data_IF_466685561465
#
_entry.id   IF_466685561465
#
_cell.length_a   1.000
_cell.length_b   1.000
_cell.length_c   1.000
_cell.angle_alpha   90.00
_cell.angle_beta   90.00
_cell.angle_gamma   90.00
#
_symmetry.space_group_name_H-M   'P 1'
#
loop_
_entity.id
_entity.type
_entity.pdbx_description
1 polymer ?
#
# COMPACT_ATOMS: atom_id res chain seq x y z
N UNK A 1 -43.57 -7.63 -6.32
CA UNK A 1 -44.09 -8.88 -5.10
C UNK A 1 -45.01 -8.27 -4.80
N UNK A 2 -45.25 -9.63 -4.81
CA UNK A 2 -47.05 -10.12 -4.56
C UNK A 2 -47.20 -10.11 -3.06
N UNK A 3 -48.04 -9.50 -2.30
CA UNK A 3 -48.73 -9.67 -0.64
C UNK A 3 -48.66 -10.87 -0.29
N UNK A 4 -49.06 -12.25 -2.02
CA UNK A 4 -49.08 -13.41 -1.08
C UNK A 4 -47.88 -13.87 -0.95
N UNK A 5 -46.41 -13.69 -1.63
CA UNK A 5 -45.40 -13.88 -1.17
C UNK A 5 -44.63 -13.19 0.21
N UNK A 6 -45.28 -11.91 0.13
CA UNK A 6 -44.68 -11.82 1.77
C UNK A 6 -44.95 -12.29 2.87
N UNK A 7 -46.89 -12.95 3.12
CA UNK A 7 -47.08 -13.37 4.13
C UNK A 7 -46.67 -14.90 4.27
N UNK A 8 -45.70 -15.52 3.17
CA UNK A 8 -45.23 -17.19 3.07
C UNK A 8 -44.25 -16.04 3.83
N UNK A 9 -42.90 -15.21 3.68
CA UNK A 9 -41.83 -14.86 3.97
C UNK A 9 -41.83 -14.93 5.33
N UNK A 10 -43.06 -14.32 6.05
CA UNK A 10 -43.48 -13.84 7.47
C UNK A 10 -43.88 -15.01 8.22
N UNK A 11 -44.18 -16.49 7.08
CA UNK A 11 -44.61 -17.96 8.23
C UNK A 11 -43.65 -18.49 8.17
N UNK A 12 -43.40 -19.05 10.25
CA UNK A 12 -42.35 -20.15 10.08
C UNK A 12 -42.74 -21.49 9.86
N UNK A 13 -41.49 -22.10 9.02
CA UNK A 13 -41.56 -23.09 9.06
C UNK A 13 -41.49 -23.10 6.95
N UNK A 14 -41.83 -22.20 6.29
CA UNK A 14 -41.89 -21.93 4.91
C UNK A 14 -40.78 -21.82 4.21
N UNK A 15 -40.38 -22.57 3.27
CA UNK A 15 -39.02 -22.40 2.19
C UNK A 15 -38.52 -20.74 2.39
N UNK A 16 -39.51 -19.67 1.85
CA UNK A 16 -39.59 -18.43 2.11
C UNK A 16 -39.08 -17.60 2.96
N UNK A 17 -39.55 -18.23 4.47
CA UNK A 17 -38.95 -17.62 6.01
C UNK A 17 -37.65 -18.40 5.89
N UNK A 18 -37.18 -19.59 5.72
CA UNK A 18 -35.78 -20.11 5.92
C UNK A 18 -34.90 -19.21 5.01
N UNK A 19 -35.81 -18.80 3.87
CA UNK A 19 -34.51 -17.84 2.78
C UNK A 19 -34.64 -16.84 3.57
N UNK A 20 -35.48 -16.27 4.15
CA UNK A 20 -35.76 -14.59 4.35
C UNK A 20 -35.16 -14.94 5.78
N UNK A 21 -34.65 -15.64 6.70
CA UNK A 21 -33.94 -15.86 7.99
C UNK A 21 -32.94 -15.96 7.66
N UNK A 22 -31.99 -16.91 6.46
CA UNK A 22 -30.33 -17.24 6.10
C UNK A 22 -29.99 -16.08 5.68
N UNK A 23 -30.69 -15.02 4.77
CA UNK A 23 -30.47 -13.63 4.34
C UNK A 23 -30.07 -12.58 5.55
N UNK A 24 -31.06 -12.57 6.26
CA UNK A 24 -31.22 -11.77 7.43
C UNK A 24 -29.88 -12.43 8.31
N UNK A 25 -29.52 -13.56 8.76
CA UNK A 25 -28.15 -13.69 9.24
C UNK A 25 -26.84 -13.52 8.55
N UNK A 26 -27.09 -13.99 7.77
CA UNK A 26 -26.07 -12.86 6.65
C UNK A 26 -25.56 -12.00 6.66
N UNK A 27 -26.74 -10.72 6.69
CA UNK A 27 -26.31 -9.22 7.19
C UNK A 27 -26.00 -9.26 8.14
N UNK A 28 -26.57 -9.54 9.78
CA UNK A 28 -26.04 -9.06 11.03
C UNK A 28 -24.51 -9.92 10.68
N UNK A 29 -24.06 -10.69 10.10
CA UNK A 29 -22.25 -10.41 10.01
C UNK A 29 -21.50 -10.19 9.05
N UNK A 30 -22.06 -9.32 8.42
CA UNK A 30 -21.22 -7.93 7.24
C UNK A 30 -20.53 -7.17 8.77
N UNK A 31 -20.65 -6.46 9.72
CA UNK A 31 -20.37 -5.67 10.37
C UNK A 31 -18.57 -6.31 10.90
N UNK A 32 -18.98 -8.18 11.68
CA UNK A 32 -18.02 -8.74 11.77
C UNK A 32 -16.86 -8.83 10.94
N UNK A 33 -17.57 -9.60 9.99
CA UNK A 33 -16.61 -9.84 8.44
C UNK A 33 -15.52 -8.32 7.90
N UNK A 34 -16.37 -7.36 8.09
CA UNK A 34 -15.60 -6.18 7.99
C UNK A 34 -14.70 -5.88 8.89
N UNK A 35 -14.92 -6.15 9.98
CA UNK A 35 -14.12 -5.95 11.10
C UNK A 35 -13.09 -6.69 11.25
N UNK A 36 -12.70 -7.93 11.20
CA UNK A 36 -12.19 -8.88 10.78
C UNK A 36 -10.91 -8.53 9.71
N UNK A 37 -11.39 -7.77 8.45
CA UNK A 37 -11.10 -8.29 7.48
C UNK A 37 -10.09 -6.64 7.71
N UNK A 38 -10.51 -5.61 7.93
CA UNK A 38 -9.95 -4.32 8.26
C UNK A 38 -9.02 -4.93 9.19
N UNK A 39 -8.80 -5.26 10.32
CA UNK A 39 -7.80 -5.75 11.40
C UNK A 39 -6.99 -6.23 10.74
N UNK A 40 -6.93 -7.93 9.89
CA UNK A 40 -6.15 -8.96 9.51
C UNK A 40 -5.00 -7.30 8.22
N UNK A 41 -6.06 -6.96 7.51
CA UNK A 41 -5.39 -6.18 6.25
C UNK A 41 -4.71 -5.17 7.16
N UNK A 42 -5.37 -4.30 8.20
CA UNK A 42 -4.22 -3.26 8.68
C UNK A 42 -3.22 -3.90 9.19
N UNK A 43 -3.19 -4.98 9.96
CA UNK A 43 -2.10 -5.76 10.65
C UNK A 43 -1.60 -5.98 9.48
N UNK A 44 -1.39 -6.51 8.35
CA UNK A 44 -1.03 -6.95 7.18
C UNK A 44 0.07 -5.66 6.53
N UNK A 45 -0.54 -4.43 6.36
CA UNK A 45 -0.12 -3.45 5.44
C UNK A 45 1.07 -2.52 6.81
N UNK A 46 0.64 -2.26 8.20
CA UNK A 46 1.57 -1.65 9.06
C UNK A 46 2.98 -2.56 9.00
N UNK A 47 2.58 -3.92 9.70
CA UNK A 47 3.48 -4.54 10.31
C UNK A 47 4.28 -5.22 9.29
N UNK A 48 3.90 -5.72 8.57
CA UNK A 48 5.11 -6.75 6.98
C UNK A 48 5.32 -5.69 5.77
N UNK A 49 4.21 -4.47 5.17
CA UNK A 49 4.31 -4.40 3.83
C UNK A 49 5.38 -2.87 4.78
N UNK A 50 4.91 -2.35 5.32
CA UNK A 50 5.21 -1.00 5.53
C UNK A 50 7.21 -0.30 5.58
N UNK A 51 7.57 -2.02 6.42
CA UNK A 51 8.72 -1.72 6.79
C UNK A 51 9.39 -2.48 5.32
N UNK A 52 8.90 -3.03 4.32
CA UNK A 52 9.50 -3.31 3.42
C UNK A 52 10.50 -1.95 2.78
N UNK A 53 12.18 -2.62 2.68
CA UNK A 53 13.11 -1.45 1.84
C UNK A 53 12.99 -1.70 0.42
N UNK A 54 12.62 -2.58 0.05
CA UNK A 54 12.13 -2.62 -1.16
C UNK A 54 10.90 -2.93 -2.18
N UNK A 55 10.15 -2.05 -3.00
CA UNK A 55 8.66 -2.15 -2.38
C UNK A 55 7.85 -3.08 -4.27
N UNK A 56 8.41 -4.13 -4.72
CA UNK A 56 7.97 -4.80 -5.92
C UNK A 56 7.53 -5.87 -5.69
N UNK A 57 6.85 -6.82 -6.69
CA UNK A 57 6.19 -7.46 -6.04
C UNK A 57 6.36 -8.95 -5.60
N UNK A 58 7.64 -9.18 -5.71
CA UNK A 58 8.41 -10.21 -5.10
C UNK A 58 8.46 -9.86 -3.39
N UNK A 59 8.91 -8.82 -3.34
CA UNK A 59 9.09 -8.30 -1.52
C UNK A 59 7.36 -8.22 -1.08
N UNK A 60 6.49 -7.95 -1.79
CA UNK A 60 5.03 -8.15 -1.48
C UNK A 60 5.07 -9.38 -1.24
N UNK A 61 5.51 -9.99 -1.81
CA UNK A 61 4.95 -11.72 -1.84
C UNK A 61 5.59 -12.26 0.03
N UNK A 62 7.02 -11.65 -0.72
CA UNK A 62 7.54 -12.23 0.77
C UNK A 62 6.64 -11.63 2.18
N UNK A 63 6.67 -10.47 2.23
CA UNK A 63 5.44 -9.95 3.26
C UNK A 63 4.28 -10.13 3.71
N UNK A 64 3.88 -11.11 2.98
CA UNK A 64 2.40 -12.11 3.03
C UNK A 64 2.68 -12.92 3.54
N UNK A 65 3.88 -13.74 2.91
CA UNK A 65 4.22 -14.78 3.72
C UNK A 65 4.77 -15.06 4.60
N UNK A 66 5.73 -13.90 5.41
CA UNK A 66 5.63 -13.38 6.73
C UNK A 66 4.80 -13.37 7.67
N UNK A 67 3.72 -12.37 6.90
CA UNK A 67 2.47 -12.28 7.42
C UNK A 67 2.21 -13.56 8.53
N UNK A 68 1.86 -14.16 7.19
CA UNK A 68 0.97 -15.70 7.61
C UNK A 68 1.39 -16.86 8.48
N UNK A 69 2.97 -16.42 8.30
CA UNK A 69 3.88 -17.07 9.38
C UNK A 69 4.35 -16.81 10.15
N UNK A 70 3.92 -15.62 10.70
CA UNK A 70 4.03 -15.22 12.12
C UNK A 70 2.75 -16.09 13.42
N UNK A 71 3.32 -17.11 13.80
CA UNK A 71 2.17 -17.67 14.44
C UNK A 71 1.63 -16.88 15.74
N UNK A 72 2.59 -15.94 16.24
CA UNK A 72 2.31 -14.80 17.65
C UNK A 72 0.99 -13.76 17.03
N UNK A 73 1.48 -13.37 15.59
CA UNK A 73 0.47 -12.37 15.26
C UNK A 73 -1.14 -12.97 14.88
N UNK A 74 -1.20 -14.14 14.26
CA UNK A 74 -2.03 -14.38 14.00
C UNK A 74 -2.93 -15.09 15.62
N UNK A 75 -2.62 -15.81 16.59
CA UNK A 75 -3.07 -15.91 17.53
C UNK A 75 -3.27 -14.89 17.98
N UNK A 76 -2.67 -13.17 18.21
CA UNK A 76 -3.30 -12.46 18.64
C UNK A 76 -4.17 -11.46 17.82
N UNK A 77 -4.44 -11.76 16.66
CA UNK A 77 -5.77 -11.32 15.88
C UNK A 77 -6.98 -12.26 16.54
N UNK A 78 -6.38 -13.65 15.84
CA UNK A 78 -7.96 -14.26 16.72
C UNK A 78 -8.24 -14.34 18.37
N UNK A 79 -7.58 -13.92 18.91
CA UNK A 79 -7.76 -14.19 20.48
C UNK A 79 -8.79 -12.62 20.33
N UNK A 80 -8.16 -11.15 19.68
CA UNK A 80 -8.61 -9.89 19.72
C UNK A 80 -9.46 -9.61 18.93
N UNK A 81 -10.46 -11.01 17.95
CA UNK A 81 -11.66 -10.63 17.23
C UNK A 81 -12.63 -11.51 17.50
N UNK A 82 -13.74 -10.52 16.95
CA UNK A 82 -14.67 -11.90 17.48
C UNK A 82 -14.95 -13.46 16.75
N UNK A 83 -15.60 -14.20 17.65
CA UNK A 83 -15.22 -15.88 17.36
C UNK A 83 -15.82 -16.00 15.92
N UNK A 84 -15.38 -15.89 15.09
CA UNK A 84 -16.15 -16.17 13.53
C UNK A 84 -15.85 -17.34 13.68
N UNK A 85 -16.44 -18.34 13.09
CA UNK A 85 -16.28 -20.10 13.29
C UNK A 85 -15.91 -20.54 11.75
N UNK A 86 -15.68 -19.01 10.82
CA UNK A 86 -15.67 -19.36 9.09
C UNK A 86 -14.57 -18.21 8.66
N UNK A 87 -13.92 -17.59 9.71
CA UNK A 87 -12.84 -16.37 9.18
C UNK A 87 -11.35 -16.99 9.59
N UNK A 88 -11.20 -17.90 8.92
CA UNK A 88 -9.79 -18.53 8.71
C UNK A 88 -9.11 -17.50 7.22
N UNK A 89 -8.44 -16.32 7.38
CA UNK A 89 -7.38 -15.91 6.74
C UNK A 89 -7.09 -16.77 5.48
N UNK A 90 -6.41 -17.92 6.31
CA UNK A 90 -5.58 -18.34 5.42
C UNK A 90 -6.49 -19.87 4.62
N UNK A 91 -7.81 -20.18 4.75
CA UNK A 91 -8.67 -20.99 4.04
C UNK A 91 -9.57 -20.33 3.19
N UNK A 92 -8.86 -19.91 1.69
CA UNK A 92 -9.45 -19.66 1.04
C UNK A 92 -10.88 -20.62 0.85
N UNK A 93 -12.01 -20.45 0.90
CA UNK A 93 -13.16 -21.26 0.32
C UNK A 93 -13.12 -21.11 -1.04
N UNK A 94 -13.04 -22.37 -1.63
CA UNK A 94 -13.52 -22.96 -3.28
C UNK A 94 -14.45 -21.64 -3.46
N UNK A 95 -14.35 -20.24 -4.40
CA UNK A 95 -14.87 -19.54 -5.03
C UNK A 95 -14.98 -20.50 -6.38
N UNK A 96 -16.93 -20.82 -6.11
CA UNK A 96 -17.88 -21.11 -7.84
C UNK A 96 -17.72 -20.25 -8.55
N UNK A 97 -16.71 -20.67 -9.97
CA UNK A 97 -16.70 -19.83 -11.11
C UNK A 97 -17.40 -20.54 -12.46
N UNK A 98 -18.09 -19.58 -12.83
CA UNK A 98 -19.39 -20.06 -14.12
C UNK A 98 -18.70 -18.67 -15.38
N UNK A 99 -19.07 -19.95 -16.42
CA UNK A 99 -19.16 -18.47 -17.54
C UNK A 99 -20.24 -18.39 -18.03
N UNK A 100 -20.49 -17.36 -18.17
CA UNK A 100 -21.80 -17.01 -18.49
C UNK A 100 -22.18 -15.77 -19.48
N UNK A 101 -23.22 -15.99 -20.59
CA UNK A 101 -23.20 -14.74 -21.14
C UNK A 101 -24.11 -13.64 -20.19
N UNK A 102 -24.39 -12.31 -20.94
CA UNK A 102 -25.02 -11.42 -20.67
C UNK A 102 -24.41 -10.36 -21.48
N UNK A 103 -25.67 -9.45 -21.59
CA UNK A 103 -26.11 -7.95 -22.34
C UNK A 103 -24.39 -7.41 -21.43
N UNK A 104 -23.86 -6.83 -22.14
CA UNK A 104 -22.62 -5.69 -22.65
C UNK A 104 -23.24 -4.51 -21.68
N UNK A 105 -22.81 -4.18 -20.82
CA UNK A 105 -22.71 -2.88 -19.92
C UNK A 105 -22.98 -1.96 -20.65
N UNK A 106 -22.18 -1.57 -21.67
CA UNK A 106 -21.94 -0.10 -22.64
C UNK A 106 -23.15 -0.31 -23.44
N UNK A 107 -23.54 -1.54 -24.06
CA UNK A 107 -24.25 -1.74 -25.26
C UNK A 107 -24.81 -2.87 -25.05
N UNK A 108 -26.03 -2.70 -24.53
CA UNK A 108 -26.85 -3.61 -23.78
C UNK A 108 -27.51 -4.25 -25.18
N UNK A 109 -27.51 -4.25 -26.61
CA UNK A 109 -27.71 -5.15 -27.43
C UNK A 109 -27.08 -6.25 -27.89
N UNK A 110 -25.72 -6.11 -27.59
CA UNK A 110 -24.59 -6.64 -27.49
C UNK A 110 -24.27 -8.04 -26.33
N UNK A 111 -23.96 -9.27 -26.80
CA UNK A 111 -23.75 -10.31 -25.90
C UNK A 111 -22.28 -9.88 -25.52
N UNK A 112 -21.79 -10.41 -24.27
CA UNK A 112 -20.66 -10.58 -23.97
C UNK A 112 -20.39 -11.84 -23.08
N UNK A 113 -19.71 -12.91 -23.10
CA UNK A 113 -19.03 -13.90 -22.56
C UNK A 113 -18.66 -13.21 -21.09
N UNK A 114 -19.04 -13.32 -19.68
CA UNK A 114 -18.49 -13.18 -18.62
C UNK A 114 -18.01 -14.08 -17.38
N UNK A 115 -17.67 -13.97 -16.61
CA UNK A 115 -16.95 -14.86 -15.77
C UNK A 115 -17.91 -14.37 -14.70
N UNK A 116 -18.84 -15.09 -14.35
CA UNK A 116 -19.56 -14.96 -12.65
C UNK A 116 -19.00 -16.07 -11.39
N UNK A 117 -18.12 -15.46 -10.77
CA UNK A 117 -17.91 -15.68 -9.05
C UNK A 117 -18.67 -15.28 -8.26
N UNK A 118 -19.06 -16.89 -7.90
CA UNK A 118 -20.01 -17.10 -6.98
C UNK A 118 -19.52 -17.25 -5.31
N UNK A 119 -19.76 -16.83 -4.13
CA UNK A 119 -19.28 -16.10 -2.84
C UNK A 119 -20.20 -17.06 -1.38
N UNK A 120 -19.49 -17.41 -0.82
CA UNK A 120 -20.16 -18.04 0.68
C UNK A 120 -20.42 -16.53 1.26
N UNK A 121 -19.50 -15.83 1.41
CA UNK A 121 -19.35 -14.64 2.44
C UNK A 121 -19.06 -13.49 1.76
N UNK A 122 -19.22 -12.46 2.28
CA UNK A 122 -18.46 -10.93 1.79
C UNK A 122 -16.86 -11.13 2.17
N UNK A 123 -16.25 -11.70 3.13
CA UNK A 123 -14.90 -11.78 3.29
C UNK A 123 -14.17 -12.44 2.48
N UNK A 124 -14.95 -13.47 1.71
CA UNK A 124 -14.36 -14.49 0.78
C UNK A 124 -14.07 -13.71 -0.71
N UNK A 125 -14.74 -12.60 -0.43
CA UNK A 125 -14.76 -11.57 -1.90
C UNK A 125 -14.00 -10.68 -1.64
N UNK A 126 -13.92 -10.35 -0.33
CA UNK A 126 -12.63 -9.15 -0.12
C UNK A 126 -11.30 -9.80 -0.18
N UNK A 127 -11.26 -11.26 0.51
CA UNK A 127 -9.71 -11.75 0.32
C UNK A 127 -9.25 -11.60 -1.13
N UNK A 128 -10.43 -12.00 -1.69
CA UNK A 128 -9.76 -12.83 -3.59
C UNK A 128 -9.62 -10.96 -4.23
N UNK A 129 -10.63 -10.43 -3.52
CA UNK A 129 -10.04 -8.79 -4.66
C UNK A 129 -8.95 -8.89 -3.96
N UNK A 130 -8.37 -8.28 -2.88
CA UNK A 130 -7.29 -8.06 -2.30
C UNK A 130 -5.79 -9.03 -2.93
N UNK A 131 -6.18 -10.39 -2.84
CA UNK A 131 -5.19 -10.88 -3.41
C UNK A 131 -4.59 -10.94 -5.13
N UNK A 132 -6.25 -10.45 -5.28
CA UNK A 132 -5.78 -10.26 -6.96
C UNK A 132 -5.21 -8.75 -7.53
N UNK A 133 -5.80 -7.57 -6.30
CA UNK A 133 -5.20 -6.70 -6.04
C UNK A 133 -3.63 -6.39 -6.15
N UNK A 134 -3.52 -7.32 -5.40
CA UNK A 134 -1.89 -7.49 -4.78
C UNK A 134 -1.00 -7.94 -6.14
N UNK A 135 -1.84 -9.19 -6.80
CA UNK A 135 -1.30 -9.78 -8.05
C UNK A 135 -0.60 -8.78 -9.16
N UNK A 136 -1.71 -7.88 -9.08
CA UNK A 136 -1.86 -6.58 -10.27
C UNK A 136 -0.79 -6.15 -10.01
N UNK A 137 -0.46 -5.57 -8.77
CA UNK A 137 0.81 -4.36 -8.24
C UNK A 137 -0.22 -3.60 -7.66
N UNK A 138 -1.74 -3.30 -7.61
CA UNK A 138 -2.26 -2.80 -6.44
C UNK A 138 -2.62 -2.88 -5.42
N UNK A 139 -0.68 -2.18 -4.72
CA UNK A 139 -0.52 -2.29 -3.32
C UNK A 139 -1.65 -1.16 -2.49
N UNK A 140 -2.18 -1.38 -1.52
CA UNK A 140 -2.84 -0.25 -0.31
C UNK A 140 -1.87 -0.09 0.73
N UNK A 141 -1.54 1.22 0.78
CA UNK A 141 -0.36 2.15 1.45
C UNK A 141 -1.11 2.99 2.29
N UNK A 142 -0.28 3.28 3.33
CA UNK A 142 -0.87 4.66 3.76
C UNK A 142 -0.07 5.85 3.32
N UNK A 143 -0.82 6.66 3.12
CA UNK A 143 -0.09 8.10 3.07
C UNK A 143 0.86 8.73 3.96
N UNK A 144 1.87 8.63 3.92
CA UNK A 144 2.77 9.78 4.97
C UNK A 144 2.32 10.78 5.53
N UNK A 145 1.07 11.82 4.90
CA UNK A 145 1.14 12.72 5.49
C UNK A 145 -0.37 12.77 6.38
N UNK A 146 -1.49 12.17 5.54
CA UNK A 146 -2.96 12.74 6.03
C UNK A 146 -3.10 10.77 6.89
N UNK A 147 -2.00 9.91 6.70
CA UNK A 147 -2.52 8.47 7.15
C UNK A 147 -3.41 7.94 6.73
N UNK A 148 -4.46 7.72 5.65
CA UNK A 148 -5.31 7.47 5.19
C UNK A 148 -4.81 6.67 3.96
N UNK A 149 -5.41 5.06 3.69
CA UNK A 149 -4.95 4.20 2.96
C UNK A 149 -5.30 4.31 1.57
N UNK A 150 -4.56 4.57 0.35
CA UNK A 150 -4.90 4.67 -0.90
C UNK A 150 -4.03 3.39 -1.90
N UNK A 151 -4.20 3.00 -2.50
CA UNK A 151 -3.80 2.42 -4.19
C UNK A 151 -2.80 2.90 -4.70
N UNK A 152 -1.33 2.19 -4.75
CA UNK A 152 -0.32 2.52 -5.62
C UNK A 152 -1.16 1.92 -7.05
N UNK A 153 -0.79 3.05 -7.72
CA UNK A 153 -1.20 2.76 -9.22
C UNK A 153 0.31 3.28 -9.94
N UNK A 154 0.75 2.58 -10.54
CA UNK A 154 2.27 2.64 -11.07
C UNK A 154 3.23 3.39 -10.39
N UNK A 155 3.53 2.84 -9.44
CA UNK A 155 4.88 3.10 -9.15
C UNK A 155 4.90 2.79 -7.90
N UNK A 156 5.88 1.97 -6.96
CA UNK A 156 6.18 1.23 -5.35
C UNK A 156 6.60 2.55 -4.78
N UNK A 157 6.75 3.76 -5.20
CA UNK A 157 7.67 4.62 -4.88
C UNK A 157 7.00 6.10 -3.99
N UNK A 158 5.65 5.70 -4.64
CA UNK A 158 4.73 6.13 -3.91
C UNK A 158 4.58 6.51 -2.57
N UNK A 159 5.25 7.94 -2.00
CA UNK A 159 4.72 7.88 -0.85
C UNK A 159 3.58 8.99 -0.16
N UNK A 160 2.68 9.40 -0.85
CA UNK A 160 1.84 10.16 -0.82
C UNK A 160 0.69 10.85 -1.38
N UNK A 161 -0.82 10.05 -1.27
CA UNK A 161 -2.00 9.68 -2.16
C UNK A 161 -2.33 11.71 -2.44
N UNK A 162 -3.25 11.72 -3.97
CA UNK A 162 -3.52 13.07 -4.22
C UNK A 162 -4.75 13.57 -3.73
N UNK A 163 -5.00 12.82 -2.93
CA UNK A 163 -6.22 13.63 -1.71
C UNK A 163 -5.75 15.13 -1.25
N UNK A 164 -6.68 15.58 -0.95
CA UNK A 164 -6.38 17.00 -0.43
C UNK A 164 -5.91 16.93 1.32
N UNK A 165 -4.68 17.24 1.51
CA UNK A 165 -4.41 17.38 2.56
C UNK A 165 -5.17 18.02 3.63
N UNK A 166 -4.81 17.09 4.82
CA UNK A 166 -5.74 17.90 5.97
C UNK A 166 -4.80 19.36 6.28
N UNK A 167 -6.37 20.22 6.43
CA UNK A 167 -5.53 21.43 6.58
C UNK A 167 -5.69 22.71 5.32
N UNK A 168 -5.55 21.77 4.42
CA UNK A 168 -5.42 22.38 2.92
C UNK A 168 -6.80 22.71 2.29
N UNK A 169 -6.98 23.86 1.20
CA UNK A 169 -8.53 23.47 0.98
C UNK A 169 -7.76 23.52 -0.85
N UNK A 170 -6.65 23.23 -1.32
CA UNK A 170 -6.15 23.43 -2.80
C UNK A 170 -5.11 22.46 -3.22
N UNK A 171 -4.30 22.45 -1.63
CA UNK A 171 -2.91 21.38 -2.05
C UNK A 171 -3.12 20.00 -1.81
N UNK A 172 -2.99 19.24 -2.58
CA UNK A 172 -3.15 17.58 -2.21
C UNK A 172 -1.64 17.14 -1.19
N UNK A 173 -1.66 16.27 -0.45
CA UNK A 173 -0.70 15.31 0.36
C UNK A 173 0.55 15.16 -0.81
N UNK A 174 0.60 15.19 -1.82
CA UNK A 174 1.64 14.91 -2.54
C UNK A 174 2.41 16.19 -2.62
N UNK A 175 1.69 17.27 -2.75
CA UNK A 175 2.23 18.22 -3.26
C UNK A 175 2.84 19.64 -1.58
N UNK A 176 1.61 18.89 -0.89
CA UNK A 176 2.71 18.95 0.76
C UNK A 176 3.48 18.37 1.29
N UNK A 177 3.96 16.76 0.72
CA UNK A 177 5.09 16.28 1.14
C UNK A 177 6.37 16.48 0.04
N UNK A 178 6.21 16.85 -1.07
CA UNK A 178 6.79 17.31 -1.81
C UNK A 178 7.80 18.98 -1.14
N UNK A 179 7.01 19.63 -0.95
CA UNK A 179 7.30 20.71 0.06
C UNK A 179 7.94 20.60 1.11
N UNK A 180 7.21 19.72 1.82
CA UNK A 180 7.85 19.00 3.54
C UNK A 180 9.30 18.66 3.27
N UNK A 181 9.83 17.83 1.90
CA UNK A 181 10.88 16.89 1.64
C UNK A 181 11.91 18.41 1.20
N UNK A 182 11.59 19.15 1.02
CA UNK A 182 12.37 20.60 0.18
C UNK A 182 12.71 21.16 1.77
N UNK A 183 11.49 21.42 2.54
CA UNK A 183 12.01 22.18 4.02
C UNK A 183 13.06 21.62 4.97
N UNK A 184 13.06 19.71 4.78
CA UNK A 184 13.99 18.75 5.12
C UNK A 184 15.27 19.04 4.64
N UNK A 185 15.41 19.56 3.44
CA UNK A 185 16.50 19.96 2.86
C UNK A 185 17.22 21.27 3.36
N UNK A 186 16.29 22.71 3.04
CA UNK A 186 16.97 23.55 4.06
C UNK A 186 16.84 23.58 5.55
N UNK A 187 16.64 22.49 6.26
CA UNK A 187 17.15 22.42 7.39
C UNK A 187 18.43 21.33 7.65
N UNK A 188 18.88 21.27 6.73
CA UNK A 188 20.71 21.00 6.47
C UNK A 188 21.65 22.01 6.71
N UNK A 189 22.59 21.81 7.55
CA UNK A 189 23.54 22.23 7.73
C UNK A 189 24.66 22.52 6.58
N UNK A 190 24.78 23.85 5.88
CA UNK A 190 25.78 24.18 5.13
C UNK A 190 26.86 23.10 4.30
N UNK A 191 27.26 22.67 5.17
CA UNK A 191 28.41 21.46 5.06
C UNK A 191 27.72 20.50 4.63
N UNK A 192 26.30 20.24 4.62
CA UNK A 192 25.46 19.00 4.18
C UNK A 192 25.00 19.40 2.68
N UNK A 193 24.59 20.44 2.41
CA UNK A 193 24.27 21.08 0.88
C UNK A 193 25.51 21.34 0.00
N UNK A 194 26.39 21.47 0.99
CA UNK A 194 27.55 21.70 -0.39
C UNK A 194 28.47 20.28 -0.92
N UNK A 195 28.30 19.38 0.35
CA UNK A 195 28.69 17.78 0.07
C UNK A 195 27.52 17.28 -1.16
N UNK A 196 26.45 17.36 -0.97
CA UNK A 196 25.50 16.84 -1.62
C UNK A 196 25.52 17.27 -3.31
N UNK A 197 25.79 18.75 -2.89
CA UNK A 197 25.64 19.39 -4.37
C UNK A 197 26.99 18.67 -4.94
N UNK A 198 28.10 19.01 -4.76
CA UNK A 198 29.23 18.19 -5.10
C UNK A 198 29.16 16.40 -5.72
N UNK A 199 28.48 16.00 -4.79
CA UNK A 199 28.14 14.54 -4.78
C UNK A 199 27.38 14.69 -6.13
N UNK A 200 26.27 15.39 -6.24
CA UNK A 200 25.62 15.02 -7.29
C UNK A 200 25.82 15.50 -8.95
N UNK A 201 27.14 16.13 -8.94
CA UNK A 201 28.22 16.92 -9.69
C UNK A 201 28.76 15.61 -10.65
N UNK A 202 29.05 15.21 -9.44
CA UNK A 202 30.25 13.81 -9.95
C UNK A 202 28.94 12.91 -10.19
N UNK A 203 28.02 12.14 -9.53
CA UNK A 203 27.35 11.04 -10.46
C UNK A 203 26.85 12.03 -11.48
N UNK A 204 26.51 12.85 -11.83
CA UNK A 204 26.25 13.38 -13.38
C UNK A 204 27.54 13.20 -14.22
N UNK A 205 28.57 13.71 -13.51
CA UNK A 205 29.79 13.35 -14.65
C UNK A 205 29.99 11.69 -14.44
N UNK A 206 30.00 11.18 -14.19
CA UNK A 206 30.01 9.74 -14.10
C UNK A 206 28.76 9.50 -15.15
N UNK A 207 27.79 9.59 -15.30
CA UNK A 207 26.64 9.07 -16.08
C UNK A 207 26.95 9.50 -17.40
N UNK A 208 27.31 10.58 -17.40
CA UNK A 208 27.66 11.36 -19.02
C UNK A 208 29.23 10.51 -18.98
N UNK A 209 29.84 9.17 -18.46
CA UNK A 209 30.74 8.96 -19.46
C UNK A 209 32.32 10.05 -18.93
N UNK A 210 32.03 11.10 -18.35
CA UNK A 210 33.27 12.07 -18.16
C UNK A 210 34.54 11.69 -17.22
N UNK A 211 33.77 11.36 -16.37
CA UNK A 211 34.95 10.30 -15.51
C UNK A 211 34.79 9.10 -15.19
N UNK A 212 35.98 8.01 -14.80
CA UNK A 212 35.80 6.66 -14.98
C UNK A 212 35.43 6.37 -13.21
N UNK A 213 35.06 5.46 -13.20
CA UNK A 213 34.93 4.62 -11.83
C UNK A 213 35.62 4.49 -10.97
N UNK A 214 37.02 4.67 -11.33
CA UNK A 214 38.14 4.72 -10.54
C UNK A 214 38.24 6.17 -9.96
N UNK A 215 38.18 6.99 -11.01
CA UNK A 215 38.23 8.51 -10.56
C UNK A 215 37.02 8.57 -9.81
N UNK A 216 35.76 8.10 -10.33
CA UNK A 216 34.06 8.92 -9.70
C UNK A 216 34.66 7.89 -7.55
N UNK A 217 35.42 6.97 -7.32
CA UNK A 217 35.52 6.44 -6.02
C UNK A 217 36.62 7.32 -5.58
N UNK A 218 37.70 8.22 -6.02
CA UNK A 218 38.37 8.52 -5.79
C UNK A 218 37.87 9.93 -5.66
N UNK A 219 37.10 10.89 -6.26
CA UNK A 219 36.88 12.10 -6.35
C UNK A 219 35.44 12.13 -4.71
N UNK A 220 34.63 11.16 -4.94
CA UNK A 220 33.48 10.81 -3.45
C UNK A 220 35.02 10.48 -2.12
N UNK A 221 35.56 9.67 -1.74
CA UNK A 221 36.70 9.73 -0.69
C UNK A 221 37.04 10.61 -0.22
N UNK A 222 37.57 11.85 -1.41
CA UNK A 222 37.96 13.05 -1.14
C UNK A 222 37.08 14.30 -0.43
N UNK A 223 35.51 13.98 -1.59
CA UNK A 223 34.60 14.96 -0.99
C UNK A 223 34.32 14.47 0.56
N UNK A 224 34.13 12.98 0.49
CA UNK A 224 33.78 12.69 2.41
C UNK A 224 35.04 13.21 3.35
N UNK A 225 36.01 12.71 2.99
CA UNK A 225 36.68 13.46 3.93
C UNK A 225 36.71 15.23 4.63
N UNK A 226 37.03 15.65 3.05
CA UNK A 226 36.41 17.18 3.53
C UNK A 226 35.07 17.73 4.34
N UNK A 227 34.32 16.61 3.88
CA UNK A 227 32.70 17.07 4.83
C UNK A 227 33.24 16.65 6.56
N UNK A 228 33.90 15.70 6.54
CA UNK A 228 34.39 15.41 7.85
C UNK A 228 35.32 16.16 8.80
N UNK A 229 36.55 16.37 7.85
CA UNK A 229 36.48 18.09 8.36
C UNK A 229 36.38 19.17 8.61
N UNK A 230 35.36 19.54 8.24
CA UNK A 230 34.28 20.74 8.03
C UNK A 230 33.24 20.07 9.05
N UNK A 231 32.99 19.28 9.82
CA UNK A 231 32.41 18.49 10.60
C UNK A 231 32.99 18.93 11.69
N UNK A 232 34.17 18.50 11.92
CA UNK A 232 34.92 18.66 12.97
C UNK A 232 35.11 19.69 13.41
N UNK A 233 34.97 20.61 13.04
CA UNK A 233 35.29 21.96 12.65
C UNK A 233 36.39 22.59 12.34
N UNK A 234 37.76 21.54 11.94
CA UNK A 234 38.45 22.15 11.03
C UNK A 234 38.70 22.60 9.77
N UNK A 235 37.54 22.95 9.03
CA UNK A 235 37.86 23.77 8.03
C UNK A 235 36.05 24.49 8.53
N UNK A 236 36.13 26.11 8.05
CA UNK A 236 35.40 27.02 7.62
C UNK A 236 34.74 26.27 6.79
N UNK A 237 32.87 26.69 6.83
CA UNK A 237 32.41 26.76 5.38
C UNK A 237 33.06 27.48 3.91
N UNK A 238 33.78 28.67 4.34
CA UNK A 238 34.19 28.89 2.83
C UNK A 238 35.29 28.14 2.45
N UNK A 239 36.23 27.19 3.01
CA UNK A 239 37.13 27.18 2.94
C UNK A 239 36.98 25.25 2.18
N UNK A 240 35.61 24.92 2.80
CA UNK A 240 35.34 23.69 2.69
C UNK A 240 34.44 23.57 1.14
N UNK A 241 34.06 25.07 0.95
CA UNK A 241 33.03 25.23 -0.42
C UNK A 241 34.51 25.25 -1.36
N UNK A 242 35.40 25.69 -1.14
CA UNK A 242 36.51 25.96 -2.19
C UNK A 242 37.25 24.88 -2.44
N UNK A 243 37.53 24.34 -1.65
CA UNK A 243 37.95 22.75 -1.68
C UNK A 243 36.96 21.49 -2.45
N UNK A 244 35.50 21.76 -2.29
CA UNK A 244 34.27 21.30 -3.05
C UNK A 244 34.40 21.59 -4.28
N UNK A 245 34.58 22.82 -4.84
CA UNK A 245 34.81 23.13 -6.19
C UNK A 245 35.88 22.65 -6.75
N UNK A 246 36.84 22.81 -5.75
CA UNK A 246 38.09 22.18 -7.04
C UNK A 246 38.53 20.52 -7.17
N UNK A 247 36.87 19.87 -6.87
CA UNK A 247 36.65 18.73 -7.57
C UNK A 247 35.94 18.27 -8.26
#
# INVERSE_FOLDING_TARGET
MCIRDSQKAVTPGTPENEALSSFFGKLFRLPDELLCFQSYVSTMLDFYFEPLQRRNAEHYAVGVYRFFSDAAVQEALRAALPPYPTFEFLQSRPAMTEYVTMPDPVQPEKYILAERVVFSSLADFLHMDLFRGLMHGNVPRRCHNCRKFFLLQNGYDVRYCTRIAPGETKRTCRQVGAHNKQADRDGKTPVQIEYENTYNRLKKRKARGKISTDEWNALVARAQDIREQAQRGCLSDFEMKKMLEGI
#
